data_IF_352089632099
#
_entry.id   IF_352089632099
#
_cell.length_a   1.000
_cell.length_b   1.000
_cell.length_c   1.000
_cell.angle_alpha   90.00
_cell.angle_beta   90.00
_cell.angle_gamma   90.00
#
_symmetry.space_group_name_H-M   'P 1'
#
loop_
_entity.id
_entity.type
_entity.pdbx_description
1 polymer ?
#
# COMPACT_ATOMS: atom_id res chain seq x y z
N UNK A 1 40.20 -6.24 21.84
CA UNK A 1 39.47 -7.53 21.08
C UNK A 1 38.31 -6.97 20.70
N UNK A 2 38.10 -7.12 19.26
CA UNK A 2 36.87 -6.53 18.66
C UNK A 2 35.59 -8.31 18.90
N UNK A 3 34.75 -7.89 19.54
CA UNK A 3 33.73 -9.59 19.35
C UNK A 3 33.37 -9.50 17.58
N UNK A 4 33.96 -10.58 17.02
CA UNK A 4 33.50 -11.06 15.46
C UNK A 4 31.88 -10.87 16.33
N UNK A 5 31.27 -10.09 15.44
CA UNK A 5 29.91 -9.74 15.40
C UNK A 5 29.42 -11.32 14.71
N UNK A 6 29.03 -12.06 15.53
CA UNK A 6 28.38 -13.52 15.18
C UNK A 6 27.77 -13.65 13.55
N UNK A 7 28.20 -14.32 12.76
CA UNK A 7 27.62 -14.28 11.37
C UNK A 7 25.82 -14.77 11.28
N UNK A 8 25.23 -13.98 11.34
CA UNK A 8 23.84 -14.25 11.28
C UNK A 8 23.66 -15.42 10.21
N UNK A 9 23.50 -16.21 10.02
CA UNK A 9 22.15 -16.90 8.94
C UNK A 9 21.62 -15.59 7.92
N UNK A 10 22.69 -16.57 6.64
CA UNK A 10 22.22 -15.59 5.37
C UNK A 10 20.50 -15.38 5.34
N UNK A 11 19.91 -14.31 4.50
CA UNK A 11 18.60 -14.43 4.22
C UNK A 11 18.16 -15.89 3.45
N UNK A 12 16.86 -16.19 4.31
CA UNK A 12 16.27 -18.17 4.01
C UNK A 12 16.24 -17.65 2.10
N UNK A 13 16.04 -18.72 1.50
CA UNK A 13 16.68 -18.87 0.40
C UNK A 13 15.22 -19.19 0.00
N UNK A 14 13.82 -19.61 0.60
CA UNK A 14 12.51 -19.88 0.14
C UNK A 14 11.87 -18.46 0.23
N UNK A 15 12.33 -17.60 1.30
CA UNK A 15 11.68 -16.27 1.29
C UNK A 15 11.95 -15.38 0.40
N UNK A 16 13.55 -15.76 -0.14
CA UNK A 16 14.21 -14.84 -1.55
C UNK A 16 13.20 -15.28 -2.63
N UNK A 17 12.91 -16.69 -3.13
CA UNK A 17 12.39 -16.76 -4.24
C UNK A 17 10.96 -16.14 -4.21
N UNK A 18 10.26 -16.30 -2.77
CA UNK A 18 8.97 -15.88 -2.64
C UNK A 18 8.77 -14.21 -3.18
N UNK A 19 9.98 -13.88 -2.78
CA UNK A 19 9.81 -12.54 -3.12
C UNK A 19 10.10 -11.55 -4.68
N UNK A 20 10.71 -12.87 -5.25
CA UNK A 20 10.90 -12.43 -6.75
C UNK A 20 9.58 -13.20 -7.14
N UNK A 21 9.56 -13.98 -7.34
CA UNK A 21 7.68 -14.29 -7.36
C UNK A 21 6.37 -13.19 -7.24
N UNK A 22 6.38 -12.95 -6.14
CA UNK A 22 5.49 -11.74 -5.60
C UNK A 22 5.81 -10.39 -6.28
N UNK A 23 6.77 -10.06 -6.41
CA UNK A 23 7.21 -8.71 -7.60
C UNK A 23 7.10 -9.32 -8.88
N UNK A 24 6.78 -9.97 -9.76
CA UNK A 24 6.48 -10.62 -11.04
C UNK A 24 4.80 -10.10 -11.24
N UNK A 25 4.52 -11.32 -9.68
CA UNK A 25 2.60 -11.19 -9.94
C UNK A 25 2.18 -9.72 -9.70
N UNK A 26 2.69 -8.99 -8.81
CA UNK A 26 2.42 -7.54 -8.19
C UNK A 26 2.47 -6.69 -10.09
N UNK A 27 3.69 -6.59 -10.91
CA UNK A 27 4.26 -5.92 -11.98
C UNK A 27 2.69 -6.72 -12.89
N UNK A 28 2.51 -7.86 -13.12
CA UNK A 28 1.46 -8.50 -13.89
C UNK A 28 -0.06 -7.85 -13.87
N UNK A 29 -0.67 -8.09 -12.47
CA UNK A 29 -1.77 -7.64 -12.10
C UNK A 29 -1.68 -5.89 -12.37
N UNK A 30 -0.80 -5.46 -12.55
CA UNK A 30 -0.43 -3.37 -12.53
C UNK A 30 -1.22 -3.47 -14.13
N UNK A 31 -0.63 -4.60 -15.38
CA UNK A 31 -0.67 -4.25 -16.65
C UNK A 31 -1.81 -5.39 -17.08
N UNK A 32 -2.70 -6.15 -15.96
CA UNK A 32 -3.82 -6.88 -16.00
C UNK A 32 -4.86 -6.01 -16.76
N UNK A 33 -6.20 -6.06 -17.53
CA UNK A 33 -7.27 -5.35 -18.08
C UNK A 33 -8.15 -5.15 -17.00
N UNK A 34 -7.93 -6.00 -16.10
CA UNK A 34 -8.90 -5.66 -14.59
C UNK A 34 -8.83 -4.08 -14.36
N UNK A 35 -10.47 -4.20 -13.82
CA UNK A 35 -10.74 -2.47 -13.28
C UNK A 35 -9.99 -2.32 -12.36
N UNK A 36 -9.23 -0.76 -12.01
CA UNK A 36 -8.94 -0.69 -10.57
C UNK A 36 -9.93 -0.20 -9.49
N UNK A 37 -9.94 -0.85 -8.45
CA UNK A 37 -10.72 -0.43 -7.62
C UNK A 37 -11.34 0.56 -7.27
N UNK A 38 -12.38 1.08 -7.11
CA UNK A 38 -12.30 2.15 -6.73
C UNK A 38 -11.98 2.49 -5.22
N UNK A 39 -11.32 4.23 -5.26
CA UNK A 39 -11.22 4.58 -3.71
C UNK A 39 -11.40 4.20 -2.92
N UNK A 40 -12.88 4.04 -2.49
CA UNK A 40 -13.80 3.70 -1.43
C UNK A 40 -13.45 2.12 -1.15
N UNK A 41 -13.45 1.18 -2.02
CA UNK A 41 -13.40 -0.04 -2.27
C UNK A 41 -11.74 -0.75 -1.57
N UNK A 42 -11.06 0.68 -2.11
CA UNK A 42 -9.60 0.19 -1.60
C UNK A 42 -9.57 0.38 -0.26
N UNK A 43 -10.15 1.85 0.24
CA UNK A 43 -10.61 1.81 1.10
C UNK A 43 -11.14 1.13 2.44
N UNK A 44 -12.25 -0.03 1.99
CA UNK A 44 -12.99 -0.85 3.00
C UNK A 44 -11.92 -2.21 2.97
N UNK A 45 -10.97 -2.33 1.88
CA UNK A 45 -9.91 -3.74 1.66
C UNK A 45 -8.76 -3.42 2.63
N UNK A 46 -8.15 -2.31 2.83
CA UNK A 46 -7.03 -1.38 3.70
C UNK A 46 -7.70 -0.82 4.71
N UNK A 47 -8.91 -1.40 5.30
CA UNK A 47 -9.40 -1.21 6.38
C UNK A 47 -9.29 0.42 6.98
N UNK A 48 -8.96 1.31 5.91
CA UNK A 48 -8.61 3.35 6.17
C UNK A 48 -9.77 3.57 6.68
N UNK A 49 -9.37 4.47 8.00
CA UNK A 49 -10.98 5.26 8.44
C UNK A 49 -10.18 6.24 7.49
N UNK A 50 -10.86 7.31 6.43
CA UNK A 50 -10.78 8.08 5.81
C UNK A 50 -11.32 9.43 6.86
N UNK A 51 -10.43 10.86 6.96
CA UNK A 51 -11.02 12.14 7.83
C UNK A 51 -11.96 12.30 7.24
N UNK A 52 -13.32 12.52 7.05
CA UNK A 52 -14.29 13.52 6.74
C UNK A 52 -14.00 14.74 6.23
N UNK A 53 -13.82 14.28 4.80
CA UNK A 53 -13.49 15.48 3.78
C UNK A 53 -14.18 16.51 4.56
N UNK A 54 -13.73 17.71 5.07
CA UNK A 54 -14.12 19.02 5.67
C UNK A 54 -14.78 19.44 3.90
N UNK A 55 -15.87 19.42 3.36
CA UNK A 55 -16.67 20.56 2.74
C UNK A 55 -16.68 21.67 2.55
N UNK A 56 -15.68 22.85 1.94
CA UNK A 56 -15.89 23.70 2.10
C UNK A 56 -17.39 24.46 2.32
N UNK A 57 -17.54 24.81 3.46
CA UNK A 57 -18.84 25.85 3.80
C UNK A 57 -19.16 26.14 2.49
N UNK A 58 -20.46 26.15 2.29
CA UNK A 58 -21.00 27.14 0.88
C UNK A 58 -20.77 28.46 0.83
N UNK A 59 -20.54 29.33 -0.06
CA UNK A 59 -20.14 30.63 0.62
C UNK A 59 -21.78 31.00 1.18
N UNK A 60 -21.58 31.71 2.07
CA UNK A 60 -22.61 32.40 2.92
C UNK A 60 -23.05 33.23 1.98
N UNK A 61 -24.60 33.07 2.12
CA UNK A 61 -25.37 33.85 0.66
C UNK A 61 -25.64 35.84 2.12
N UNK A 62 -24.12 35.91 1.35
CA UNK A 62 -24.27 37.52 2.16
C UNK A 62 -25.19 38.43 1.05
N UNK A 63 -26.59 38.80 0.90
CA UNK A 63 -27.80 38.97 0.84
C UNK A 63 -27.59 40.03 2.32
N UNK A 64 -27.73 41.93 1.37
CA UNK A 64 -28.68 42.41 2.21
C UNK A 64 -27.30 44.29 2.09
#
# INVERSE_FOLDING_TARGET
MVSRRGSAPGPDPVALIEIDLYGELMIAATGAAEDRLSPDRIDEVLRVVRPRSRRPAPPGDADG
#
